data_IF_787720871716
#
_entry.id   IF_787720871716
#
_cell.length_a   1.000
_cell.length_b   1.000
_cell.length_c   1.000
_cell.angle_alpha   90.00
_cell.angle_beta   90.00
_cell.angle_gamma   90.00
#
_symmetry.space_group_name_H-M   'P 1'
#
loop_
_entity.id
_entity.type
_entity.pdbx_description
1 polymer ?
#
# COMPACT_ATOMS: atom_id res chain seq x y z
N UNK A 1 -13.99 8.12 2.27
CA UNK A 1 -14.03 8.38 0.96
C UNK A 1 -13.49 7.54 0.04
N UNK A 2 -14.11 6.87 -0.82
CA UNK A 2 -13.75 5.98 -1.99
C UNK A 2 -12.42 6.10 -2.62
N UNK A 3 -11.23 5.53 -2.98
CA UNK A 3 -9.98 6.12 -3.48
C UNK A 3 -10.18 5.02 -4.45
N UNK A 4 -9.59 5.09 -5.65
CA UNK A 4 -8.85 3.79 -6.50
C UNK A 4 -7.51 3.99 -6.31
N UNK A 5 -6.85 3.02 -5.99
CA UNK A 5 -5.15 3.00 -5.75
C UNK A 5 -4.69 1.88 -6.95
N UNK A 6 -5.50 1.22 -7.57
CA UNK A 6 -4.77 0.30 -8.27
C UNK A 6 -6.31 0.17 -9.27
N UNK A 7 -5.79 -0.70 -10.51
CA UNK A 7 -6.75 -1.14 -11.56
C UNK A 7 -7.65 -1.77 -10.58
N UNK A 8 -8.69 -1.54 -10.75
CA UNK A 8 -10.60 -2.31 -10.25
C UNK A 8 -10.23 -2.00 -8.63
N UNK A 9 -8.91 -2.06 -7.63
CA UNK A 9 -8.83 -1.71 -6.32
C UNK A 9 -9.55 -0.56 -6.10
N UNK A 10 -10.11 -0.49 -4.72
CA UNK A 10 -11.14 0.70 -4.18
C UNK A 10 -10.56 0.84 -2.62
N UNK A 11 -10.21 1.92 -2.38
CA UNK A 11 -10.43 1.87 -0.68
C UNK A 11 -11.12 2.90 -0.25
N UNK A 12 -11.74 3.01 0.93
CA UNK A 12 -12.17 3.87 1.87
C UNK A 12 -11.22 4.75 2.68
N UNK A 13 -10.40 5.38 1.83
CA UNK A 13 -9.82 6.39 2.88
C UNK A 13 -10.16 6.59 4.49
N UNK A 14 -11.41 6.58 4.87
CA UNK A 14 -11.30 7.12 6.37
C UNK A 14 -11.29 5.69 7.02
N UNK A 15 -11.12 4.83 6.63
CA UNK A 15 -10.88 3.16 7.03
C UNK A 15 -9.26 2.61 7.04
N UNK A 16 -8.43 3.60 6.18
CA UNK A 16 -7.17 3.14 6.43
C UNK A 16 -7.00 3.75 7.73
N UNK A 17 -6.44 3.12 8.27
CA UNK A 17 -5.67 3.32 9.59
C UNK A 17 -3.94 3.23 9.50
N UNK A 18 -3.80 2.69 8.66
CA UNK A 18 -2.15 2.54 8.54
C UNK A 18 -1.38 2.45 6.77
N UNK A 19 -0.59 2.77 6.45
CA UNK A 19 0.07 2.38 5.49
C UNK A 19 1.57 2.18 5.18
N UNK A 20 2.27 1.25 5.46
CA UNK A 20 3.50 0.57 5.38
C UNK A 20 4.23 -0.08 4.34
N UNK A 21 5.68 0.34 4.16
CA UNK A 21 6.65 -0.17 3.22
C UNK A 21 7.33 -1.17 3.73
N UNK A 22 7.46 -2.19 3.47
CA UNK A 22 8.45 -3.94 4.36
C UNK A 22 8.96 -4.46 2.86
N UNK A 23 10.29 -4.60 3.71
CA UNK A 23 11.07 -5.84 2.69
C UNK A 23 10.51 -6.84 3.49
N UNK A 24 9.96 -7.94 2.25
CA UNK A 24 9.38 -9.26 2.58
C UNK A 24 9.89 -10.63 2.00
N UNK A 25 11.02 -10.33 1.24
CA UNK A 25 11.76 -11.18 0.58
C UNK A 25 13.27 -10.55 0.56
N UNK A 26 14.49 -11.19 0.65
CA UNK A 26 15.41 -10.94 0.61
C UNK A 26 16.54 -11.93 0.65
N UNK A 27 17.16 -12.14 -0.84
CA UNK A 27 17.72 -13.55 -1.08
C UNK A 27 17.01 -14.62 -1.54
N UNK A 28 17.23 -16.37 -2.44
CA UNK A 28 18.90 -14.99 -3.34
C UNK A 28 17.79 -14.82 -4.86
N UNK A 29 16.57 -14.28 -4.34
CA UNK A 29 15.90 -13.84 -6.17
C UNK A 29 15.71 -12.13 -5.90
N UNK A 30 16.25 -11.26 -5.08
CA UNK A 30 16.17 -10.22 -5.35
C UNK A 30 14.96 -9.36 -3.71
N UNK A 31 15.61 -8.06 -3.34
CA UNK A 31 14.45 -7.32 -2.40
C UNK A 31 13.41 -7.35 -2.85
N UNK A 32 12.17 -7.24 -2.90
CA UNK A 32 10.96 -7.56 -2.46
C UNK A 32 10.51 -6.15 -1.54
N UNK A 33 9.53 -5.09 -2.57
CA UNK A 33 9.58 -4.42 -1.57
C UNK A 33 7.97 -4.14 -1.68
N UNK A 34 6.70 -4.12 -0.47
CA UNK A 34 5.39 -4.40 -0.55
C UNK A 34 5.28 -3.41 0.51
N UNK A 35 4.23 -2.64 -0.35
CA UNK A 35 3.33 -1.83 0.48
C UNK A 35 2.01 -2.38 0.93
N UNK A 36 1.56 -1.77 2.21
CA UNK A 36 0.27 -2.69 2.59
C UNK A 36 -0.07 -1.96 3.16
N UNK A 37 -1.62 -1.35 2.85
CA UNK A 37 -2.68 -1.01 3.56
C UNK A 37 -3.45 -1.81 4.83
N UNK A 38 -3.73 -0.79 5.95
CA UNK A 38 -4.22 -1.62 7.14
C UNK A 38 -5.75 -0.75 7.57
N UNK A 39 -6.65 -1.17 7.27
CA UNK A 39 -8.16 -0.97 7.96
C UNK A 39 -8.22 -1.64 9.32
N UNK A 40 -8.84 -0.26 10.18
CA UNK A 40 -9.71 -0.75 11.40
C UNK A 40 -11.05 -2.18 11.48
N UNK A 41 -10.78 -2.52 11.20
CA UNK A 41 -11.64 -3.94 11.01
C UNK A 41 -11.30 -4.54 12.59
N UNK A 42 -11.43 -4.42 13.58
CA UNK A 42 -11.21 -4.98 14.74
C UNK A 42 -9.77 -5.01 15.33
N UNK A 43 -9.10 -5.49 14.60
CA UNK A 43 -7.31 -6.18 14.72
C UNK A 43 -6.94 -5.57 12.89
N UNK A 44 -5.45 -5.01 13.64
CA UNK A 44 -5.00 -4.34 12.06
C UNK A 44 -4.41 -5.59 11.30
N UNK A 45 -5.31 -5.77 10.32
CA UNK A 45 -5.73 -6.51 9.00
C UNK A 45 -5.16 -6.04 7.76
N UNK A 46 -4.34 -6.08 7.00
CA UNK A 46 -3.69 -6.05 5.92
C UNK A 46 -5.06 -6.16 4.79
N UNK A 47 -5.82 -4.91 4.67
CA UNK A 47 -7.07 -4.71 3.64
C UNK A 47 -6.31 -5.04 1.93
N UNK A 48 -4.79 -4.52 1.64
CA UNK A 48 -4.61 -4.59 0.36
C UNK A 48 -2.93 -4.43 0.58
N UNK A 49 -2.07 -5.07 -0.04
CA UNK A 49 -0.94 -5.06 -0.71
C UNK A 49 -0.61 -5.44 -1.64
N UNK A 50 0.49 -4.54 -2.25
CA UNK A 50 1.66 -4.60 -3.96
C UNK A 50 2.70 -4.99 -3.55
N UNK A 51 3.51 -5.51 -4.18
CA UNK A 51 4.79 -6.02 -4.02
C UNK A 51 5.46 -5.27 -5.54
N UNK A 52 6.32 -5.10 -4.89
CA UNK A 52 7.96 -4.49 -6.18
C UNK A 52 8.74 -5.18 -5.99
N UNK A 53 9.78 -5.05 -7.45
CA UNK A 53 11.08 -5.72 -7.44
C UNK A 53 11.96 -4.45 -6.88
N UNK A 54 11.45 -3.61 -6.61
CA UNK A 54 12.36 -2.13 -7.12
C UNK A 54 12.35 -1.40 -5.71
N UNK A 55 13.01 -0.68 -5.07
CA UNK A 55 12.09 0.30 -4.13
C UNK A 55 11.96 1.56 -5.09
N UNK A 56 12.17 1.79 -5.78
CA UNK A 56 11.91 3.11 -6.77
C UNK A 56 10.95 2.95 -7.05
N UNK A 57 10.27 1.81 -7.76
CA UNK A 57 9.14 1.71 -8.44
C UNK A 57 7.63 1.73 -7.06
N UNK A 58 8.25 1.08 -6.07
CA UNK A 58 7.43 1.40 -4.65
C UNK A 58 7.13 2.70 -4.43
N UNK A 59 8.03 3.15 -4.23
CA UNK A 59 8.34 4.95 -3.66
C UNK A 59 7.37 5.95 -4.42
N UNK A 60 7.68 5.51 -6.12
CA UNK A 60 7.23 6.08 -6.96
C UNK A 60 5.49 5.62 -7.58
N UNK A 61 4.83 4.34 -7.02
CA UNK A 61 3.59 3.86 -7.38
C UNK A 61 2.80 4.86 -6.48
N UNK A 62 3.11 4.92 -4.83
CA UNK A 62 2.92 5.15 -3.66
C UNK A 62 2.72 6.70 -3.84
N UNK A 63 3.58 7.65 -3.90
CA UNK A 63 3.43 8.89 -4.18
C UNK A 63 2.30 9.63 -5.61
N UNK A 64 1.91 8.67 -6.19
CA UNK A 64 0.78 9.19 -7.44
C UNK A 64 -0.86 9.24 -6.35
N UNK A 65 -0.65 8.28 -5.42
CA UNK A 65 -1.59 7.76 -4.67
C UNK A 65 -1.93 8.40 -3.32
N UNK A 66 -0.58 8.93 -2.85
CA UNK A 66 -0.87 9.51 -1.63
C UNK A 66 -1.56 10.58 -1.42
N UNK A 67 -1.11 11.49 -2.28
CA UNK A 67 -2.22 13.23 -2.23
C UNK A 67 -3.99 12.69 -2.42
N UNK A 68 -4.03 11.52 -2.83
CA UNK A 68 -5.88 10.60 -2.99
C UNK A 68 -6.28 10.59 -1.78
N UNK A 69 -5.41 9.83 -0.72
CA UNK A 69 -5.19 9.35 0.86
C UNK A 69 -5.62 10.56 1.64
N UNK A 70 -4.29 11.53 1.25
CA UNK A 70 -4.19 12.81 2.37
C UNK A 70 -5.91 13.72 2.41
N UNK A 71 -6.33 13.43 1.23
CA UNK A 71 -7.31 14.55 0.94
C UNK A 71 -8.88 14.05 1.37
N UNK A 72 -9.00 12.71 1.80
CA UNK A 72 -10.17 12.55 2.79
C UNK A 72 -10.35 13.15 4.37
#
# INVERSE_FOLDING_TARGET
>A
MFVQIDEGVYINSDMVTAVELSVVSSEPYGEIFRWAFYTNAGEKSVFFSKDFDSREEAENWFENIRFMINKG
#
